data_IF_646261103290
#
_entry.id   IF_646261103290
#
_cell.length_a   1.000
_cell.length_b   1.000
_cell.length_c   1.000
_cell.angle_alpha   90.00
_cell.angle_beta   90.00
_cell.angle_gamma   90.00
#
_symmetry.space_group_name_H-M   'P 1'
#
loop_
_entity.id
_entity.type
_entity.pdbx_description
1 polymer ?
#
# COMPACT_ATOMS: atom_id res chain seq x y z
N UNK A 1 -1.38 28.32 -16.36
CA UNK A 1 -0.16 27.29 -17.17
C UNK A 1 -0.99 26.98 -17.49
N UNK A 2 -0.08 26.31 -19.13
CA UNK A 2 -0.27 25.94 -19.95
C UNK A 2 -0.38 24.43 -20.22
N UNK A 3 -2.11 24.38 -20.45
CA UNK A 3 -2.48 23.25 -20.79
C UNK A 3 -1.65 21.68 -21.22
N UNK A 4 -1.43 21.03 -20.97
CA UNK A 4 -0.96 19.74 -21.78
C UNK A 4 -1.75 19.75 -23.28
N UNK A 5 -0.87 19.47 -24.44
CA UNK A 5 -1.78 19.34 -25.21
C UNK A 5 -2.46 18.30 -25.43
N UNK A 6 -3.67 18.29 -25.72
CA UNK A 6 -4.56 16.37 -25.90
C UNK A 6 -3.76 15.51 -26.48
N UNK A 7 -2.92 15.28 -27.18
CA UNK A 7 -2.56 14.73 -28.18
C UNK A 7 -1.05 13.70 -26.82
N UNK A 8 -0.43 14.68 -26.00
CA UNK A 8 0.47 14.60 -24.79
C UNK A 8 -0.28 14.20 -23.68
N UNK A 9 -1.58 14.35 -23.57
CA UNK A 9 -2.39 13.82 -22.45
C UNK A 9 -2.74 12.24 -22.98
N UNK A 10 -2.73 11.95 -23.82
CA UNK A 10 -3.24 10.62 -24.23
C UNK A 10 -2.54 10.05 -24.68
N UNK A 11 -1.20 10.49 -24.82
CA UNK A 11 0.41 9.59 -24.67
C UNK A 11 0.73 9.22 -23.16
N UNK A 12 0.60 10.03 -22.55
CA UNK A 12 1.05 9.81 -21.23
C UNK A 12 0.06 8.62 -20.54
N UNK A 13 -1.40 8.95 -20.58
CA UNK A 13 -2.24 7.67 -20.52
C UNK A 13 -2.46 6.96 -20.97
N UNK A 14 -1.83 6.37 -21.99
CA UNK A 14 -0.99 5.48 -22.87
C UNK A 14 -0.06 4.80 -21.97
N UNK A 15 1.13 5.46 -21.93
CA UNK A 15 1.95 5.46 -20.80
C UNK A 15 2.02 4.59 -19.50
N UNK A 16 1.15 5.38 -18.85
CA UNK A 16 0.62 4.82 -17.40
C UNK A 16 -0.02 3.10 -17.86
N UNK A 17 -0.81 3.63 -19.02
CA UNK A 17 -1.66 2.02 -18.57
C UNK A 17 -0.94 0.79 -18.63
N UNK A 18 0.42 1.35 -20.11
CA UNK A 18 1.10 -0.13 -20.40
C UNK A 18 2.15 -0.08 -18.92
N UNK A 19 2.61 0.44 -17.94
CA UNK A 19 3.25 0.62 -17.08
C UNK A 19 2.38 -0.64 -16.09
N UNK A 20 1.38 0.13 -15.62
CA UNK A 20 0.02 -0.11 -14.44
C UNK A 20 -0.02 -1.89 -15.32
N UNK A 21 -0.16 -2.49 -16.40
CA UNK A 21 -0.10 -3.69 -16.86
C UNK A 21 1.22 -4.05 -16.59
N UNK A 22 2.51 -3.90 -16.41
CA UNK A 22 3.70 -4.65 -16.24
C UNK A 22 3.94 -4.45 -15.09
N UNK A 23 3.37 -3.73 -13.94
CA UNK A 23 3.16 -3.81 -12.81
C UNK A 23 2.32 -4.67 -12.25
N UNK A 24 0.91 -5.23 -12.88
CA UNK A 24 -0.10 -6.08 -12.19
C UNK A 24 0.67 -7.34 -12.74
N UNK A 25 1.70 -7.74 -13.61
CA UNK A 25 1.84 -8.93 -13.94
C UNK A 25 3.33 -8.97 -13.23
N UNK A 26 3.77 -7.93 -12.53
CA UNK A 26 5.09 -8.43 -11.34
C UNK A 26 4.59 -8.73 -10.16
N UNK A 27 3.42 -8.62 -10.20
CA UNK A 27 3.11 -8.72 -8.68
C UNK A 27 2.85 -10.22 -8.16
N UNK A 28 2.98 -11.33 -8.48
CA UNK A 28 3.43 -12.19 -7.94
C UNK A 28 5.31 -12.70 -7.69
N UNK A 29 5.94 -12.07 -8.82
CA UNK A 29 7.16 -12.17 -8.17
C UNK A 29 7.75 -10.76 -7.31
N UNK A 30 7.13 -9.84 -7.30
CA UNK A 30 7.20 -8.67 -5.49
C UNK A 30 6.64 -9.52 -4.70
N UNK A 31 5.03 -10.13 -4.69
CA UNK A 31 5.01 -10.60 -3.48
C UNK A 31 5.81 -12.06 -2.81
N UNK A 32 6.32 -12.71 -3.81
CA UNK A 32 7.04 -13.90 -3.70
C UNK A 32 8.65 -13.14 -2.93
N UNK A 33 9.10 -12.02 -3.70
CA UNK A 33 10.31 -11.67 -2.94
C UNK A 33 10.29 -11.02 -1.69
N UNK A 34 8.77 -10.66 -1.00
CA UNK A 34 8.74 -10.21 0.56
C UNK A 34 8.42 -11.48 0.72
N UNK A 35 7.92 -12.58 0.51
CA UNK A 35 7.69 -14.09 1.36
C UNK A 35 9.01 -14.56 1.25
N UNK A 36 9.92 -14.87 0.71
CA UNK A 36 11.14 -14.32 0.95
C UNK A 36 11.87 -14.01 1.64
N UNK A 37 12.00 -12.99 1.83
CA UNK A 37 12.69 -12.12 3.44
C UNK A 37 11.88 -12.20 4.63
N UNK A 38 10.77 -12.50 4.84
CA UNK A 38 9.91 -12.78 5.63
C UNK A 38 10.22 -14.24 5.84
N UNK A 39 10.40 -14.99 5.14
CA UNK A 39 10.84 -16.32 5.47
C UNK A 39 12.49 -16.19 6.23
N UNK A 40 13.26 -15.76 5.39
CA UNK A 40 14.74 -15.34 5.97
C UNK A 40 14.52 -14.91 7.33
N UNK A 41 13.64 -13.85 7.76
CA UNK A 41 13.39 -13.49 9.56
C UNK A 41 13.57 -14.87 9.90
N UNK A 42 12.42 -15.62 9.83
CA UNK A 42 11.95 -16.80 10.01
C UNK A 42 12.86 -17.50 10.35
N UNK A 43 13.75 -17.93 10.04
CA UNK A 43 15.00 -18.77 10.02
C UNK A 43 15.68 -18.06 10.73
N UNK A 44 15.71 -16.81 11.03
CA UNK A 44 17.13 -16.26 11.73
C UNK A 44 16.33 -16.06 12.90
N UNK A 45 14.94 -15.95 13.16
CA UNK A 45 14.62 -16.10 14.93
C UNK A 45 15.01 -17.69 15.09
N UNK A 46 14.86 -18.84 14.69
CA UNK A 46 15.00 -20.02 15.30
C UNK A 46 16.70 -20.10 15.79
N UNK A 47 17.60 -20.13 14.44
CA UNK A 47 19.17 -19.58 15.24
C UNK A 47 19.21 -18.47 16.63
N UNK A 48 18.31 -17.53 16.65
CA UNK A 48 17.97 -17.24 18.06
C UNK A 48 18.34 -17.23 19.30
N UNK A 49 16.98 -18.38 19.02
CA UNK A 49 16.67 -19.18 20.41
C UNK A 49 17.57 -20.14 20.62
N UNK A 50 18.37 -20.34 20.40
CA UNK A 50 19.47 -21.30 20.78
C UNK A 50 20.78 -21.01 21.77
N UNK A 51 20.22 -19.58 22.19
CA UNK A 51 21.58 -18.69 22.99
C UNK A 51 22.46 -17.78 22.35
N UNK A 52 22.61 -18.10 21.03
CA UNK A 52 23.67 -17.60 20.58
C UNK A 52 23.62 -16.21 19.94
N UNK A 53 22.25 -15.46 20.78
CA UNK A 53 22.04 -13.99 20.53
C UNK A 53 22.58 -13.04 19.82
N UNK A 54 24.30 -13.02 19.76
CA UNK A 54 24.55 -12.20 19.16
C UNK A 54 25.06 -12.59 17.53
N UNK A 55 25.15 -13.67 16.97
CA UNK A 55 25.32 -14.10 15.57
C UNK A 55 23.70 -13.65 14.51
N UNK A 56 22.51 -13.55 15.72
CA UNK A 56 21.54 -13.32 14.65
C UNK A 56 21.68 -11.41 14.38
N UNK A 57 22.33 -10.46 14.43
CA UNK A 57 22.73 -8.92 14.14
C UNK A 57 22.84 -9.22 12.91
N UNK A 58 23.50 -9.59 11.73
CA UNK A 58 23.63 -8.92 10.72
C UNK A 58 22.72 -9.61 9.85
N UNK A 59 22.71 -11.25 9.87
CA UNK A 59 21.44 -11.74 8.55
C UNK A 59 19.77 -10.76 9.26
N UNK A 60 19.57 -10.74 10.39
CA UNK A 60 18.42 -10.59 10.63
C UNK A 60 18.27 -9.06 10.33
N UNK A 61 19.45 -8.01 10.39
CA UNK A 61 19.28 -6.83 9.87
C UNK A 61 19.05 -6.49 8.40
N UNK A 62 19.80 -7.48 7.45
CA UNK A 62 19.95 -7.49 6.51
C UNK A 62 18.58 -7.86 5.75
N UNK A 63 17.96 -9.25 6.06
CA UNK A 63 16.58 -9.56 5.80
C UNK A 63 15.42 -8.00 6.11
N UNK A 64 15.93 -7.59 7.11
CA UNK A 64 14.86 -6.74 7.59
C UNK A 64 14.80 -5.28 6.93
N UNK A 65 16.18 -4.86 6.57
CA UNK A 65 16.38 -4.32 5.60
C UNK A 65 15.70 -3.93 3.99
N UNK A 66 16.02 -5.81 3.78
CA UNK A 66 15.43 -5.94 2.51
C UNK A 66 14.03 -6.52 2.56
N UNK A 67 13.45 -6.47 3.56
CA UNK A 67 11.53 -6.56 3.74
C UNK A 67 11.36 -5.17 3.49
N UNK A 68 12.18 -4.32 4.35
CA UNK A 68 11.87 -2.65 4.35
C UNK A 68 11.63 -2.10 2.92
N UNK A 69 12.83 -2.46 2.38
CA UNK A 69 12.89 -1.88 0.48
C UNK A 69 11.90 -2.80 -0.15
N UNK A 70 11.35 -3.67 -0.36
CA UNK A 70 10.69 -4.51 -0.66
C UNK A 70 9.38 -3.73 -0.74
N UNK A 71 8.51 -3.96 0.86
CA UNK A 71 7.52 -3.46 0.92
C UNK A 71 7.41 -1.91 0.47
N UNK A 72 8.58 -1.12 0.71
CA UNK A 72 8.11 0.42 0.54
C UNK A 72 7.89 0.23 -1.24
N UNK A 73 8.78 -0.52 -2.08
CA UNK A 73 8.58 -0.08 -3.27
C UNK A 73 7.24 -0.81 -3.78
N UNK A 74 6.55 -1.75 -3.08
CA UNK A 74 5.36 -1.70 -3.20
C UNK A 74 3.96 -1.00 -2.91
N UNK A 75 4.16 -0.52 -1.77
CA UNK A 75 3.40 0.32 -1.57
C UNK A 75 3.44 2.08 -2.45
N UNK A 76 4.49 2.36 -3.09
CA UNK A 76 4.38 3.34 -4.08
C UNK A 76 4.20 2.80 -5.09
N UNK A 77 4.40 1.84 -5.61
CA UNK A 77 3.57 1.88 -6.68
C UNK A 77 1.85 0.89 -6.83
N UNK A 78 1.75 0.50 -5.69
CA UNK A 78 0.78 0.19 -5.14
C UNK A 78 -0.56 1.29 -5.47
N UNK A 79 0.21 2.68 -4.73
CA UNK A 79 -0.13 3.75 -4.35
C UNK A 79 -0.65 4.48 -5.81
N UNK A 80 0.27 4.41 -6.86
CA UNK A 80 0.29 4.75 -8.28
C UNK A 80 -0.61 4.20 -8.91
N UNK A 81 -1.15 3.04 -9.45
CA UNK A 81 -1.64 1.98 -9.68
C UNK A 81 -3.10 1.81 -9.39
N UNK A 82 -3.47 2.45 -8.02
CA UNK A 82 -4.63 2.15 -8.23
C UNK A 82 -4.93 1.28 -6.81
N UNK A 83 -3.97 0.55 -6.15
CA UNK A 83 -4.27 -0.60 -5.54
C UNK A 83 -4.24 -0.31 -3.88
N UNK A 84 -5.00 0.35 -3.55
CA UNK A 84 -4.84 1.19 -2.19
C UNK A 84 -4.74 0.26 -0.81
N UNK A 85 -5.54 -1.50 -1.20
CA UNK A 85 -5.49 -2.22 -0.30
C UNK A 85 -4.21 -2.71 -0.46
N UNK A 86 -3.64 -3.20 -1.23
CA UNK A 86 -2.13 -3.29 -1.41
C UNK A 86 -1.23 -3.05 -0.49
N UNK A 87 -1.22 -1.38 -1.06
CA UNK A 87 -0.33 -0.59 -0.70
C UNK A 87 -0.78 -0.27 1.05
N UNK A 88 -1.47 -0.20 1.64
CA UNK A 88 -1.84 -0.29 3.09
C UNK A 88 -1.27 -1.18 3.91
N UNK A 89 -1.38 -2.23 3.44
CA UNK A 89 -0.85 -3.65 3.00
C UNK A 89 0.42 -3.88 3.84
N UNK A 90 1.40 -3.35 2.53
CA UNK A 90 2.66 -3.29 2.37
C UNK A 90 3.44 -2.15 3.66
N UNK A 91 2.76 -0.92 3.59
CA UNK A 91 3.00 0.28 4.92
C UNK A 91 3.09 -0.44 5.85
N UNK A 92 1.75 -1.40 6.37
CA UNK A 92 1.72 -2.09 7.34
C UNK A 92 3.44 -3.17 7.81
N UNK A 93 3.68 -3.11 7.21
CA UNK A 93 4.90 -4.51 6.58
C UNK A 93 6.29 -3.47 7.11
N UNK A 94 6.31 -2.76 6.20
CA UNK A 94 7.01 -1.77 6.12
C UNK A 94 7.44 -1.31 7.44
N UNK A 95 6.46 -0.77 8.05
CA UNK A 95 6.54 0.16 9.69
C UNK A 95 6.68 -0.73 10.87
N UNK A 96 6.59 -1.90 10.63
CA UNK A 96 7.02 -3.42 11.53
C UNK A 96 8.24 -3.33 11.09
N UNK A 97 8.57 -3.98 10.07
CA UNK A 97 10.23 -4.12 9.35
C UNK A 97 11.15 -2.93 10.34
N UNK A 98 10.56 -1.68 9.92
CA UNK A 98 11.47 -0.50 10.35
C UNK A 98 11.52 -0.46 11.98
N UNK A 99 10.18 -0.69 12.61
CA UNK A 99 10.25 -1.00 14.16
C UNK A 99 11.12 -1.80 14.62
N UNK A 100 11.48 -3.32 14.30
CA UNK A 100 12.12 -4.17 14.29
C UNK A 100 13.70 -3.76 14.41
N UNK A 101 13.97 -2.71 13.11
CA UNK A 101 15.11 -1.96 13.06
C UNK A 101 15.65 -1.35 13.98
N UNK A 102 14.51 -0.19 14.26
CA UNK A 102 14.89 0.80 15.41
C UNK A 102 15.11 -0.31 17.14
N UNK A 103 14.62 -0.76 17.49
CA UNK A 103 14.71 -1.40 18.85
C UNK A 103 14.77 -2.66 18.88
N UNK A 104 16.46 -2.72 18.87
CA UNK A 104 16.59 -4.52 18.97
C UNK A 104 16.54 -5.05 20.18
N UNK A 105 15.96 -4.39 21.55
CA UNK A 105 15.26 -5.18 22.48
C UNK A 105 13.62 -5.95 22.13
N UNK A 106 12.72 -5.07 21.33
CA UNK A 106 11.20 -5.57 20.75
C UNK A 106 11.77 -7.22 19.79
N UNK A 107 13.11 -7.01 19.16
CA UNK A 107 13.67 -8.18 18.64
C UNK A 107 13.47 -9.96 19.63
N UNK A 108 13.77 -9.46 20.99
CA UNK A 108 13.73 -10.38 21.59
C UNK A 108 12.74 -11.21 21.94
N UNK A 109 11.41 -10.03 22.85
CA UNK A 109 10.56 -10.21 23.52
C UNK A 109 9.28 -9.85 22.52
N UNK A 110 9.17 -9.38 21.59
CA UNK A 110 7.94 -9.13 20.59
C UNK A 110 8.41 -10.19 19.29
N UNK A 111 9.06 -11.48 19.34
CA UNK A 111 9.26 -11.91 18.38
C UNK A 111 8.04 -12.96 17.88
N UNK A 112 7.76 -13.78 18.40
CA UNK A 112 6.70 -14.44 18.42
C UNK A 112 5.38 -13.78 17.81
N UNK A 113 5.12 -12.76 18.55
CA UNK A 113 4.09 -11.70 18.26
C UNK A 113 4.19 -11.18 16.67
N UNK A 114 5.43 -10.76 16.32
CA UNK A 114 6.01 -10.13 15.42
C UNK A 114 5.77 -11.09 13.67
N UNK A 115 6.12 -12.28 14.37
CA UNK A 115 6.14 -13.28 13.10
C UNK A 115 5.41 -13.53 12.75
N UNK A 116 4.26 -12.91 13.91
CA UNK A 116 2.66 -13.90 13.38
C UNK A 116 1.73 -12.66 12.72
N UNK A 117 2.19 -11.91 12.83
CA UNK A 117 1.77 -9.94 12.18
C UNK A 117 2.02 -10.10 10.83
N UNK A 118 3.62 -10.89 11.07
CA UNK A 118 4.32 -10.12 9.55
C UNK A 118 3.29 -11.65 8.61
N UNK A 119 3.16 -13.06 9.15
CA UNK A 119 2.45 -13.90 8.54
C UNK A 119 0.98 -13.75 8.32
N UNK A 120 0.40 -13.25 8.89
CA UNK A 120 -0.96 -12.58 8.95
C UNK A 120 -1.11 -11.64 7.43
N UNK A 121 -0.55 -10.14 7.68
CA UNK A 121 0.22 -9.36 6.58
C UNK A 121 0.07 -10.16 5.22
N UNK A 122 1.30 -11.21 5.38
CA UNK A 122 1.57 -11.62 3.89
C UNK A 122 0.23 -12.70 3.43
N UNK A 123 -0.21 -13.06 4.26
CA UNK A 123 -1.18 -13.87 3.85
C UNK A 123 -2.52 -12.92 2.83
N UNK A 124 -2.19 -11.60 3.62
CA UNK A 124 -3.43 -10.62 3.30
C UNK A 124 -2.52 -10.01 1.79
N UNK A 125 -1.46 -10.02 1.66
CA UNK A 125 -0.86 -9.58 0.61
C UNK A 125 -1.26 -10.88 -0.61
N UNK A 126 -1.19 -11.71 -0.27
CA UNK A 126 -1.44 -12.97 -1.73
C UNK A 126 -3.00 -13.42 -1.69
N UNK A 127 -3.91 -12.60 -1.05
CA UNK A 127 -5.01 -12.60 -1.05
C UNK A 127 -5.92 -12.33 -2.93
N UNK A 128 -5.29 -10.84 -3.12
CA UNK A 128 -5.44 -9.92 -4.22
C UNK A 128 -4.81 -10.72 -5.14
N UNK A 129 -3.80 -10.95 -5.11
CA UNK A 129 -2.67 -12.01 -6.53
C UNK A 129 -3.77 -12.80 -6.91
N UNK A 130 -4.31 -13.48 -6.33
CA UNK A 130 -5.29 -14.72 -7.08
C UNK A 130 -6.61 -14.19 -7.33
N UNK A 131 -7.39 -12.55 -7.54
CA UNK A 131 -8.43 -12.09 -8.10
C UNK A 131 -7.91 -10.74 -8.63
N UNK A 132 -8.38 -11.04 -9.59
CA UNK A 132 -7.86 -9.46 -10.66
C UNK A 132 -8.53 -8.49 -10.21
N UNK A 133 -8.09 -7.55 -9.60
CA UNK A 133 -8.77 -6.43 -9.63
C UNK A 133 -9.27 -5.26 -10.66
N UNK A 134 -10.82 -5.07 -10.45
CA UNK A 134 -11.10 -4.13 -11.47
C UNK A 134 -10.49 -3.07 -11.33
N UNK A 135 -9.88 -2.81 -13.00
CA UNK A 135 -9.22 -1.32 -13.15
C UNK A 135 -10.54 -0.70 -13.00
N UNK A 136 -10.24 0.42 -12.03
CA UNK A 136 -11.37 1.75 -11.96
C UNK A 136 -9.99 2.50 -12.92
N UNK A 137 -10.88 2.24 -14.46
CA UNK A 137 -10.52 3.25 -15.22
C UNK A 137 -10.32 4.61 -14.30
N UNK A 138 -9.78 5.43 -14.21
CA UNK A 138 -9.80 6.67 -14.21
C UNK A 138 -10.10 7.45 -15.37
N UNK A 139 -11.56 7.23 -15.20
CA UNK A 139 -12.49 8.66 -16.03
C UNK A 139 -11.60 9.86 -15.57
N UNK A 140 -11.16 10.41 -16.26
CA UNK A 140 -10.77 11.91 -16.58
C UNK A 140 -12.35 12.78 -17.19
N UNK A 141 -12.82 13.05 -15.97
CA UNK A 141 -13.79 14.04 -15.80
C UNK A 141 -13.44 15.61 -16.30
N UNK A 142 -12.73 15.49 -17.52
CA UNK A 142 -12.28 16.92 -17.53
C UNK A 142 -14.11 17.56 -17.70
N UNK A 143 -14.54 18.26 -16.59
CA UNK A 143 -15.42 19.09 -16.44
C UNK A 143 -15.22 20.14 -17.52
N UNK A 144 -15.88 20.60 -18.37
CA UNK A 144 -16.06 21.50 -19.34
C UNK A 144 -16.66 22.37 -18.44
N UNK A 145 -15.95 23.58 -18.40
CA UNK A 145 -16.34 25.10 -18.38
C UNK A 145 -16.97 25.50 -19.91
N UNK A 146 -18.17 25.64 -19.40
CA UNK A 146 -18.79 26.71 -19.97
C UNK A 146 -20.02 26.34 -20.92
N UNK A 147 -21.35 27.02 -20.85
CA UNK A 147 -22.59 26.29 -21.48
C UNK A 147 -24.01 26.63 -20.43
N UNK A 148 -24.20 28.27 -20.57
CA UNK A 148 -25.01 28.79 -20.17
C UNK A 148 -26.90 28.13 -20.22
N UNK A 149 -27.56 28.61 -19.72
CA UNK A 149 -29.48 28.28 -19.67
C UNK A 149 -29.84 27.13 -18.98
N UNK A 150 -30.97 27.10 -18.29
CA UNK A 150 -31.74 27.89 -17.87
C UNK A 150 -32.36 27.79 -16.19
N UNK A 151 -32.91 28.85 -15.75
CA UNK A 151 -33.48 28.57 -14.74
C UNK A 151 -35.28 28.03 -14.65
N UNK A 152 -36.03 27.38 -13.64
CA UNK A 152 -37.16 27.91 -13.24
C UNK A 152 -37.21 27.78 -11.23
N UNK A 153 -37.35 29.30 -11.24
CA UNK A 153 -37.90 29.73 -10.14
C UNK A 153 -38.64 28.82 -9.26
N UNK A 154 -38.97 29.22 -7.71
CA UNK A 154 -40.29 29.14 -6.72
C UNK A 154 -40.14 27.74 -5.97
N UNK A 155 -40.18 27.77 -4.70
CA UNK A 155 -40.49 28.90 -3.60
C UNK A 155 -39.65 28.97 -2.07
N UNK A 156 -39.79 29.52 -1.42
CA UNK A 156 -39.05 29.37 0.34
C UNK A 156 -39.53 28.81 1.45
N UNK A 157 -38.40 28.06 2.02
CA UNK A 157 -38.98 28.33 3.75
C UNK A 157 -40.10 27.51 4.38
N UNK A 158 -40.11 27.04 5.19
CA UNK A 158 -39.90 27.67 6.66
C UNK A 158 -38.56 26.66 7.54
N UNK A 159 -37.59 27.37 8.27
CA UNK A 159 -37.11 26.99 9.56
C UNK A 159 -37.52 26.46 10.37
N UNK A 160 -37.31 25.45 11.24
CA UNK A 160 -37.76 25.20 12.54
C UNK A 160 -36.99 25.34 13.55
N UNK A 161 -36.93 26.59 14.42
CA UNK A 161 -35.99 27.04 15.59
C UNK A 161 -37.36 26.21 16.83
N UNK A 162 -37.00 25.07 17.42
CA UNK A 162 -37.59 25.34 18.74
C UNK A 162 -36.08 24.11 19.59
N UNK A 163 -35.58 24.62 20.61
CA UNK A 163 -36.01 25.43 21.78
C UNK A 163 -35.51 24.96 23.20
N UNK A 164 -34.81 25.75 23.89
CA UNK A 164 -34.20 25.13 25.10
C UNK A 164 -35.34 24.21 26.23
N UNK A 165 -34.09 24.09 27.14
CA UNK A 165 -34.63 23.67 28.55
C UNK A 165 -35.72 22.66 29.13
N UNK A 166 -34.74 21.68 29.42
CA UNK A 166 -34.53 20.84 30.91
C UNK A 166 -33.53 19.85 31.26
#
# INVERSE_FOLDING_TARGET
MPELPAAAAAQLAAQLAELGEEFQRSLPERVGQIEAAVMALGASWEDCADGEGWRCGESWEAALRELSAATHSLAGAAGTFGYPALGATALQMEALARQLQADPAARVVGSASARETFARLLATLKAPVGTAPLLISAAVSAASVGGLATAPALRPAPVLVVGDDE
#
